data_IF_739149693366
#
_entry.id   IF_739149693366
#
_cell.length_a   1.000
_cell.length_b   1.000
_cell.length_c   1.000
_cell.angle_alpha   90.00
_cell.angle_beta   90.00
_cell.angle_gamma   90.00
#
_symmetry.space_group_name_H-M   'P 1'
#
loop_
_entity.id
_entity.type
_entity.pdbx_description
1 polymer ?
#
# COMPACT_ATOMS: atom_id res chain seq x y z
N UNK A 1 9.81 -4.67 1.09
CA UNK A 1 8.56 -3.64 0.36
C UNK A 1 9.32 -1.82 1.68
N UNK A 2 9.10 -0.94 1.24
CA UNK A 2 9.94 0.37 1.78
C UNK A 2 8.55 1.39 1.77
N UNK A 3 9.23 1.37 3.35
CA UNK A 3 8.07 2.95 3.63
C UNK A 3 8.43 2.58 5.30
N UNK A 4 7.50 3.84 5.83
CA UNK A 4 7.44 4.08 7.32
C UNK A 4 6.24 2.90 7.77
N UNK A 5 6.66 2.03 8.71
CA UNK A 5 5.99 1.68 10.13
C UNK A 5 5.23 3.04 10.88
N UNK A 6 3.93 3.05 11.17
CA UNK A 6 3.27 4.37 11.94
C UNK A 6 2.62 3.55 13.02
N UNK A 7 2.68 4.55 13.90
CA UNK A 7 2.11 4.68 15.33
C UNK A 7 0.71 5.43 15.12
N UNK A 8 -0.12 4.81 15.04
CA UNK A 8 -1.78 5.35 15.29
C UNK A 8 -2.27 5.55 16.24
N UNK A 9 -2.33 6.61 16.38
CA UNK A 9 -3.33 7.13 17.58
C UNK A 9 -4.19 6.96 17.92
N UNK A 10 -5.12 5.60 18.98
CA UNK A 10 -6.59 4.93 18.81
C UNK A 10 -7.19 5.79 21.02
N UNK A 11 -8.06 5.27 20.74
CA UNK A 11 -8.63 5.37 21.90
C UNK A 11 -8.22 4.52 22.93
N UNK A 12 -7.92 3.12 22.70
CA UNK A 12 -6.91 2.25 23.29
C UNK A 12 -5.66 2.14 23.74
N UNK A 13 -4.99 3.10 22.81
CA UNK A 13 -3.53 3.25 23.08
C UNK A 13 -2.80 3.71 21.63
N UNK A 14 -1.65 3.08 21.55
CA UNK A 14 -1.01 3.23 20.06
C UNK A 14 -0.86 1.73 19.30
N UNK A 15 -1.37 1.57 18.02
CA UNK A 15 -1.43 0.93 17.23
C UNK A 15 -0.23 0.78 16.15
N UNK A 16 -0.02 -1.04 15.63
CA UNK A 16 1.21 -0.32 14.49
C UNK A 16 0.14 -0.10 13.42
N UNK A 17 0.81 0.46 12.21
CA UNK A 17 -0.23 1.10 10.72
C UNK A 17 1.04 1.23 9.99
N UNK A 18 0.27 1.74 8.93
CA UNK A 18 1.15 2.04 7.77
C UNK A 18 1.10 0.84 6.46
N UNK A 19 1.66 1.67 5.61
CA UNK A 19 1.97 0.81 4.46
C UNK A 19 2.54 -0.55 4.47
N UNK A 20 3.84 -0.35 5.21
CA UNK A 20 4.71 -1.37 5.46
C UNK A 20 4.02 -2.69 6.01
N UNK A 21 3.50 -1.79 7.03
CA UNK A 21 2.87 -2.97 8.14
C UNK A 21 1.89 -4.21 7.32
N UNK A 22 0.99 -3.74 6.93
CA UNK A 22 -0.28 -3.85 6.40
C UNK A 22 0.48 -5.08 5.05
N UNK A 23 1.41 -4.45 4.13
CA UNK A 23 1.87 -5.04 2.83
C UNK A 23 2.82 -5.89 3.36
N UNK A 24 3.53 -6.00 4.34
CA UNK A 24 4.43 -6.79 4.93
C UNK A 24 3.85 -8.01 5.35
N UNK A 25 2.89 -8.02 5.90
CA UNK A 25 2.51 -9.30 6.62
C UNK A 25 1.24 -9.76 5.41
N UNK A 26 0.90 -9.27 4.70
CA UNK A 26 0.05 -9.99 3.94
C UNK A 26 0.44 -10.47 2.51
N UNK A 27 1.98 -10.02 2.37
CA UNK A 27 3.19 -10.79 1.53
C UNK A 27 3.39 -12.07 1.99
N UNK A 28 3.62 -11.86 3.76
CA UNK A 28 4.33 -13.13 4.40
C UNK A 28 2.84 -13.97 4.36
N UNK A 29 1.83 -13.68 4.35
CA UNK A 29 0.22 -14.54 4.34
C UNK A 29 0.45 -15.55 3.27
N UNK A 30 0.58 -14.73 2.37
CA UNK A 30 1.00 -15.05 0.85
C UNK A 30 1.86 -16.28 0.17
N UNK A 31 2.88 -16.42 1.48
CA UNK A 31 3.99 -17.67 1.57
C UNK A 31 5.44 -16.62 0.82
N UNK A 32 5.22 -15.30 1.01
CA UNK A 32 6.45 -14.98 0.48
C UNK A 32 7.52 -14.62 1.44
N UNK A 33 9.09 -15.03 1.41
CA UNK A 33 9.64 -14.22 2.06
C UNK A 33 10.09 -12.91 1.93
N UNK A 34 9.41 -12.21 3.14
CA UNK A 34 8.98 -10.82 3.16
C UNK A 34 10.11 -10.22 3.75
N UNK A 35 10.86 -9.11 3.29
CA UNK A 35 11.62 -8.08 3.85
C UNK A 35 10.93 -6.29 4.25
N UNK A 36 11.16 -5.92 4.95
CA UNK A 36 10.87 -4.40 5.68
C UNK A 36 12.19 -3.56 5.74
N UNK A 37 12.03 -2.68 5.08
CA UNK A 37 13.02 -1.58 5.27
C UNK A 37 12.38 -0.20 5.57
N UNK A 38 11.99 0.63 7.26
CA UNK A 38 11.76 1.57 7.17
C UNK A 38 12.42 2.62 8.51
N UNK A 39 11.53 3.23 9.02
CA UNK A 39 12.50 4.13 9.71
C UNK A 39 11.44 4.49 11.20
N UNK A 40 11.99 3.71 12.11
CA UNK A 40 11.24 4.08 13.04
C UNK A 40 11.77 4.42 14.83
N UNK A 41 11.07 4.83 15.95
CA UNK A 41 11.56 5.54 17.29
C UNK A 41 11.21 3.83 18.20
N UNK A 42 12.13 4.23 19.34
CA UNK A 42 11.70 3.17 20.09
C UNK A 42 10.44 3.11 20.99
N UNK A 43 9.48 3.51 20.78
CA UNK A 43 8.00 4.05 20.77
C UNK A 43 6.87 3.32 20.17
N UNK A 44 7.12 2.25 19.18
CA UNK A 44 6.54 1.50 18.72
C UNK A 44 6.79 -0.25 19.00
N UNK A 45 5.95 -0.85 19.14
CA UNK A 45 6.09 -2.28 19.60
C UNK A 45 5.86 -2.76 17.95
N UNK A 46 6.90 -3.81 17.59
CA UNK A 46 6.64 -4.38 16.25
C UNK A 46 6.67 -5.99 16.24
N UNK A 47 6.86 -6.40 17.47
CA UNK A 47 6.40 -7.84 17.76
C UNK A 47 5.53 -8.71 16.63
N UNK A 48 4.52 -8.13 16.26
CA UNK A 48 3.88 -8.89 15.47
C UNK A 48 4.15 -9.35 13.87
N UNK A 49 5.47 -8.45 14.11
CA UNK A 49 6.63 -8.67 12.76
C UNK A 49 7.61 -9.61 12.41
N UNK A 50 7.85 -10.59 13.75
CA UNK A 50 8.48 -10.67 14.16
C UNK A 50 9.50 -12.37 13.35
N UNK A 51 8.44 -12.80 12.47
CA UNK A 51 8.32 -13.46 11.22
C UNK A 51 9.22 -12.64 10.02
N UNK A 52 9.21 -11.24 9.74
CA UNK A 52 9.84 -10.75 9.03
C UNK A 52 10.98 -9.81 9.12
N UNK A 53 12.02 -10.35 8.02
CA UNK A 53 13.43 -9.49 8.05
C UNK A 53 12.91 -7.76 8.06
N UNK A 54 13.47 -7.47 9.36
CA UNK A 54 13.34 -5.96 9.62
C UNK A 54 14.36 -5.04 9.59
N UNK A 55 14.81 -4.20 8.74
CA UNK A 55 15.71 -2.72 8.53
C UNK A 55 15.26 -1.69 9.67
N UNK A 56 15.45 -1.70 10.41
CA UNK A 56 14.94 0.05 10.86
C UNK A 56 16.27 1.18 10.67
N UNK A 57 16.07 2.51 9.95
CA UNK A 57 16.79 3.64 10.20
C UNK A 57 16.42 3.90 11.49
N UNK A 58 17.54 4.12 12.52
CA UNK A 58 16.94 4.57 13.79
C UNK A 58 16.29 6.48 13.40
N UNK A 59 15.46 6.64 14.52
CA UNK A 59 14.74 8.01 14.56
C UNK A 59 14.46 8.53 15.90
N UNK A 60 14.20 9.56 15.84
CA UNK A 60 13.69 9.94 17.44
C UNK A 60 12.60 9.78 17.63
N UNK A 61 11.57 9.92 16.29
CA UNK A 61 10.13 9.56 16.89
C UNK A 61 10.19 8.62 15.78
N UNK A 62 8.83 7.45 15.88
CA UNK A 62 7.88 7.27 14.74
C UNK A 62 6.61 8.15 14.08
N UNK A 63 6.75 7.58 12.83
CA UNK A 63 5.93 8.33 11.88
C UNK A 63 4.44 8.14 12.87
N UNK A 64 3.80 9.38 13.14
CA UNK A 64 2.53 9.00 14.17
C UNK A 64 1.42 9.94 13.67
N UNK A 65 0.63 8.83 13.21
CA UNK A 65 -1.18 9.73 12.82
C UNK A 65 -2.16 9.68 13.74
N UNK A 66 -3.16 10.49 14.17
CA UNK A 66 -4.33 10.39 14.01
C UNK A 66 -5.32 10.29 13.76
N UNK A 67 -6.07 9.54 13.25
CA UNK A 67 -7.39 9.52 12.28
C UNK A 67 -8.76 9.51 13.28
N UNK A 68 -9.22 10.92 13.13
CA UNK A 68 -10.75 11.12 13.62
C UNK A 68 -11.63 11.03 12.75
N UNK A 69 -12.38 10.53 12.90
CA UNK A 69 -14.24 10.46 12.24
C UNK A 69 -15.04 10.69 12.86
N UNK A 70 -15.91 11.46 11.96
CA UNK A 70 -17.43 11.86 12.59
C UNK A 70 -18.70 11.13 12.43
N UNK A 71 -17.92 10.07 11.12
CA UNK A 71 -19.11 9.10 10.57
C UNK A 71 -19.17 9.56 9.51
N UNK A 72 -19.59 11.00 8.84
CA UNK A 72 -19.06 11.71 7.55
C UNK A 72 -17.99 11.70 6.74
N UNK A 73 -16.96 12.02 7.30
CA UNK A 73 -15.78 12.50 7.13
C UNK A 73 -14.69 11.70 7.80
N UNK A 74 -13.65 11.72 7.58
CA UNK A 74 -12.09 10.85 7.89
C UNK A 74 -11.16 12.13 8.38
N UNK A 75 -10.88 12.96 8.93
CA UNK A 75 -9.45 13.68 9.32
C UNK A 75 -8.52 13.27 9.84
N UNK A 76 -7.50 13.00 8.93
CA UNK A 76 -6.03 12.89 9.58
C UNK A 76 -5.50 14.25 9.96
N UNK A 77 -4.59 13.40 11.36
CA UNK A 77 -2.91 14.39 11.49
C UNK A 77 -2.28 13.35 11.40
N UNK A 78 -0.91 14.05 11.23
CA UNK A 78 0.24 13.86 11.14
C UNK A 78 1.20 14.84 12.25
N UNK A 79 1.40 13.67 13.29
CA UNK A 79 2.44 14.78 14.52
C UNK A 79 3.91 14.44 14.35
N UNK A 80 4.52 13.67 13.76
CA UNK A 80 5.61 13.35 13.82
C UNK A 80 5.91 12.33 12.38
N UNK A 81 7.18 12.63 11.91
CA UNK A 81 7.70 12.02 10.79
C UNK A 81 9.23 11.54 11.10
N UNK A 82 9.08 10.11 11.06
CA UNK A 82 10.56 9.50 11.16
C UNK A 82 11.64 9.89 10.13
N UNK A 83 12.77 9.27 10.17
CA UNK A 83 14.12 9.72 9.13
C UNK A 83 13.39 9.43 7.74
N UNK A 84 13.59 10.56 6.26
CA UNK A 84 13.63 10.08 4.88
C UNK A 84 14.63 8.97 4.73
N UNK A 85 13.92 7.87 4.06
CA UNK A 85 14.46 6.54 3.66
C UNK A 85 15.00 6.78 1.63
N UNK A 86 16.91 6.58 1.79
CA UNK A 86 17.24 6.85 0.63
C UNK A 86 17.76 6.14 0.09
N UNK A 87 18.30 5.95 -1.24
CA UNK A 87 19.54 5.00 -1.26
C UNK A 87 20.54 4.40 -0.36
N UNK A 88 20.84 4.85 0.24
CA UNK A 88 22.17 4.80 1.17
C UNK A 88 21.46 3.94 2.31
N UNK A 89 19.78 3.73 2.69
CA UNK A 89 19.34 2.65 3.53
C UNK A 89 18.85 1.40 2.97
N UNK A 90 19.54 1.27 1.76
CA UNK A 90 19.04 -0.15 1.39
C UNK A 90 20.72 -0.86 1.02
N UNK A 91 20.34 -2.35 1.89
CA UNK A 91 22.14 -2.79 2.03
C UNK A 91 22.27 -3.77 0.90
N UNK A 92 23.14 -3.73 0.59
CA UNK A 92 23.57 -4.15 -1.22
C UNK A 92 23.24 -5.76 -1.64
N UNK A 93 23.17 -6.73 -0.16
CA UNK A 93 22.49 -7.79 -0.06
C UNK A 93 21.42 -7.87 -0.34
N UNK A 94 20.45 -6.90 -0.20
CA UNK A 94 18.83 -6.96 -0.47
C UNK A 94 18.49 -5.98 -1.60
N UNK A 95 19.31 -5.75 -3.10
CA UNK A 95 18.88 -4.99 -3.91
C UNK A 95 18.64 -6.09 -5.29
N UNK A 96 18.25 -7.49 -4.74
CA UNK A 96 18.05 -8.27 -5.79
C UNK A 96 16.36 -9.03 -5.34
N UNK A 97 15.67 -8.35 -5.24
CA UNK A 97 14.24 -8.80 -4.45
C UNK A 97 13.62 -9.54 -5.90
N UNK A 98 12.35 -10.62 -5.87
CA UNK A 98 12.07 -10.74 -7.28
C UNK A 98 11.03 -9.47 -7.13
N UNK A 99 10.37 -8.88 -5.72
CA UNK A 99 9.27 -7.90 -6.01
C UNK A 99 9.76 -6.75 -5.05
N UNK A 100 10.04 -5.18 -5.50
CA UNK A 100 9.88 -4.38 -4.81
C UNK A 100 8.97 -3.76 -5.01
N UNK A 101 8.81 -2.96 -3.46
CA UNK A 101 7.11 -2.08 -3.11
C UNK A 101 7.78 -1.11 -2.08
N UNK A 102 7.43 0.13 -3.28
CA UNK A 102 7.33 1.36 -2.23
C UNK A 102 6.02 1.60 -1.84
N UNK A 103 6.36 2.21 -0.53
CA UNK A 103 4.63 2.38 0.01
C UNK A 103 4.85 4.01 0.62
N UNK A 104 4.88 4.80 0.63
CA UNK A 104 5.22 6.39 1.36
C UNK A 104 3.80 6.28 1.65
N UNK A 105 4.28 7.33 3.26
CA UNK A 105 2.79 7.12 4.01
C UNK A 105 3.08 8.82 4.04
N UNK A 106 4.08 9.34 4.18
CA UNK A 106 3.83 11.09 4.44
C UNK A 106 5.50 11.24 3.74
N UNK A 107 5.31 11.41 2.36
CA UNK A 107 6.80 11.59 1.68
C UNK A 107 7.72 11.59 2.27
N UNK A 108 8.18 10.45 2.71
CA UNK A 108 9.03 9.92 3.36
C UNK A 108 10.23 8.75 2.40
N UNK A 109 9.57 8.64 1.72
CA UNK A 109 10.72 7.87 0.61
C UNK A 109 10.83 8.75 -0.82
N UNK A 110 12.29 8.19 -0.92
CA UNK A 110 12.90 8.97 -2.19
C UNK A 110 12.47 7.77 -3.49
N UNK A 111 11.49 8.34 -4.41
CA UNK A 111 11.45 7.65 -5.32
C UNK A 111 12.89 7.28 -6.49
N UNK A 112 13.55 7.81 -6.09
CA UNK A 112 15.38 7.01 -6.98
C UNK A 112 15.18 5.24 -6.14
N UNK A 113 15.05 5.41 -5.20
CA UNK A 113 14.89 4.28 -4.62
C UNK A 113 14.90 2.73 -5.55
N UNK A 114 13.75 2.84 -6.68
CA UNK A 114 13.14 2.01 -8.04
C UNK A 114 14.58 1.86 -8.71
N UNK A 115 15.58 2.79 -8.91
CA UNK A 115 16.80 2.81 -9.68
C UNK A 115 17.64 1.68 -9.27
N UNK A 116 18.01 1.32 -7.95
CA UNK A 116 18.77 0.22 -7.75
C UNK A 116 18.18 -1.03 -7.75
N UNK A 117 16.71 -1.64 -8.02
CA UNK A 117 16.31 -2.66 -8.44
C UNK A 117 15.54 -2.89 -9.68
N UNK A 118 16.83 -2.96 -11.04
CA UNK A 118 16.78 -3.22 -12.56
C UNK A 118 16.02 -4.37 -12.47
N UNK A 119 16.12 -5.75 -11.58
CA UNK A 119 15.33 -6.97 -12.26
C UNK A 119 14.61 -6.99 -11.49
N UNK A 120 13.86 -5.95 -10.62
CA UNK A 120 12.96 -6.58 -9.69
C UNK A 120 11.82 -6.34 -10.03
N UNK A 121 10.51 -6.72 -9.99
CA UNK A 121 9.04 -6.33 -10.18
C UNK A 121 8.84 -5.02 -9.19
N UNK A 122 8.75 -3.57 -10.22
CA UNK A 122 8.83 -2.37 -9.41
C UNK A 122 7.30 -1.96 -9.02
N UNK A 123 6.90 -1.76 -8.10
CA UNK A 123 5.80 -1.47 -7.21
C UNK A 123 5.43 -0.47 -6.83
N UNK A 124 4.61 0.25 -6.94
CA UNK A 124 4.12 1.66 -5.84
C UNK A 124 2.88 1.73 -4.94
N UNK A 125 2.66 2.46 -4.37
CA UNK A 125 1.60 2.75 -3.92
C UNK A 125 1.71 4.10 -3.14
N UNK A 126 1.21 5.21 -4.28
CA UNK A 126 1.86 6.70 -3.83
C UNK A 126 1.76 7.35 -3.15
N UNK A 127 0.28 6.70 -2.27
CA UNK A 127 -0.41 7.97 -1.45
C UNK A 127 0.52 8.92 -0.80
N UNK A 128 1.49 8.78 0.29
CA UNK A 128 1.89 9.49 1.11
C UNK A 128 3.04 10.63 -0.40
N UNK A 129 2.96 10.05 -1.14
CA UNK A 129 3.53 11.21 -1.90
C UNK A 129 2.21 12.69 -2.46
N UNK A 130 1.59 12.25 -2.27
CA UNK A 130 0.39 13.07 -2.48
C UNK A 130 0.39 14.02 -1.26
N UNK A 131 0.45 13.44 0.19
CA UNK A 131 -0.11 14.10 1.06
C UNK A 131 1.30 15.36 1.81
N UNK A 132 0.32 16.79 1.83
CA UNK A 132 0.84 17.78 2.46
C UNK A 132 0.50 17.83 4.27
N UNK A 133 1.40 18.28 4.97
CA UNK A 133 0.63 18.75 5.92
C UNK A 133 0.58 20.43 6.32
N UNK A 134 -0.76 20.70 6.99
CA UNK A 134 -1.36 21.83 6.95
C UNK A 134 -0.67 22.38 8.43
N UNK A 135 -0.39 23.89 8.33
CA UNK A 135 -0.20 24.37 10.40
C UNK A 135 -0.77 23.73 11.05
N UNK A 136 -2.06 23.01 11.31
CA UNK A 136 -2.79 22.53 11.99
C UNK A 136 -2.67 21.40 12.39
N UNK A 137 -0.94 20.57 11.81
CA UNK A 137 -1.08 19.09 11.41
C UNK A 137 -1.96 17.96 10.79
N UNK A 138 -2.92 18.57 10.15
CA UNK A 138 -3.66 17.87 9.59
C UNK A 138 -2.82 17.89 7.83
N UNK A 139 -3.25 16.16 7.57
CA UNK A 139 -3.26 15.69 6.32
C UNK A 139 -3.84 16.46 5.03
N UNK A 140 -3.70 17.22 4.54
CA UNK A 140 -4.19 17.43 3.32
C UNK A 140 -3.36 16.87 1.62
N UNK A 141 -4.30 16.80 0.83
CA UNK A 141 -3.90 16.22 -0.23
C UNK A 141 -3.42 17.47 -1.20
N UNK A 142 -2.42 17.20 -1.75
CA UNK A 142 -1.55 18.18 -2.57
C UNK A 142 -0.76 17.16 -3.88
N UNK A 143 0.16 18.07 -4.68
CA UNK A 143 0.75 17.82 -5.85
C UNK A 143 1.95 16.82 -5.49
N UNK A 144 1.82 15.65 -6.05
CA UNK A 144 3.01 14.95 -6.26
C UNK A 144 3.61 15.53 -6.94
N UNK A 145 5.04 15.93 -7.08
CA UNK A 145 5.83 16.75 -7.62
C UNK A 145 6.83 15.37 -8.37
N UNK A 146 7.28 16.05 -9.87
CA UNK A 146 7.56 14.75 -10.56
C UNK A 146 6.79 13.33 -10.84
N UNK A 147 5.67 13.14 -11.05
CA UNK A 147 5.08 11.94 -10.58
C UNK A 147 5.29 11.03 -11.81
N UNK A 148 5.38 11.47 -13.14
CA UNK A 148 5.22 11.35 -14.47
C UNK A 148 6.74 10.42 -14.71
N UNK A 149 8.21 10.79 -13.82
CA UNK A 149 8.88 10.36 -13.76
C UNK A 149 9.07 8.90 -12.80
N UNK A 150 8.38 9.35 -11.83
CA UNK A 150 8.50 8.08 -10.95
C UNK A 150 7.57 6.74 -11.11
N UNK A 151 5.94 7.50 -11.93
CA UNK A 151 5.33 6.15 -12.64
C UNK A 151 6.25 5.80 -13.76
N UNK A 152 6.97 6.37 -14.85
CA UNK A 152 7.54 5.52 -15.61
C UNK A 152 8.54 4.88 -15.23
N UNK A 153 9.47 4.92 -13.87
CA UNK A 153 9.94 3.99 -13.49
C UNK A 153 9.61 2.90 -12.71
N UNK A 154 8.55 2.53 -12.69
CA UNK A 154 7.78 1.53 -12.10
C UNK A 154 6.81 0.28 -13.17
N UNK A 155 6.62 -0.82 -12.67
CA UNK A 155 5.95 -1.42 -13.48
C UNK A 155 4.27 -1.75 -13.50
N UNK A 156 3.98 -1.31 -12.19
CA UNK A 156 3.20 -1.48 -11.17
C UNK A 156 2.93 -0.26 -10.60
N UNK A 157 1.49 0.49 -10.26
CA UNK A 157 0.86 1.42 -9.27
C UNK A 157 -0.66 1.03 -9.05
N UNK A 158 -0.32 1.09 -7.45
CA UNK A 158 -1.91 1.36 -7.39
C UNK A 158 -1.97 2.75 -6.30
N UNK A 159 -3.56 2.91 -6.71
CA UNK A 159 -3.65 3.94 -6.23
C UNK A 159 -5.27 4.10 -5.30
N UNK A 160 -5.86 4.69 -4.71
CA UNK A 160 -7.04 5.39 -4.40
C UNK A 160 -7.56 6.47 -5.26
N UNK A 161 -8.63 6.38 -6.02
CA UNK A 161 -9.46 7.48 -6.38
C UNK A 161 -9.15 8.76 -5.82
N UNK A 162 -9.78 8.42 -4.22
CA UNK A 162 -9.31 9.43 -3.38
C UNK A 162 -7.89 10.69 -2.99
N UNK A 163 -6.90 9.95 -3.69
CA UNK A 163 -5.66 10.22 -3.22
C UNK A 163 -5.69 11.55 -4.52
N UNK A 164 -6.58 11.82 -5.60
CA UNK A 164 -6.60 12.15 -6.55
C UNK A 164 -8.43 12.52 -6.83
N UNK A 165 -8.56 13.20 -5.43
CA UNK A 165 -9.62 14.15 -5.25
C UNK A 165 -10.76 13.53 -6.38
N UNK A 166 -10.43 12.15 -7.07
CA UNK A 166 -11.50 11.73 -7.99
C UNK A 166 -11.62 12.28 -9.72
N UNK A 167 -10.10 12.82 -9.69
CA UNK A 167 -9.97 13.38 -11.15
C UNK A 167 -9.33 12.25 -11.78
N UNK A 168 -10.53 12.02 -12.93
CA UNK A 168 -10.47 11.34 -13.54
C UNK A 168 -9.20 11.64 -14.95
N UNK A 169 -9.88 12.90 -15.22
CA UNK A 169 -8.41 13.18 -15.91
C UNK A 169 -6.96 13.25 -15.37
N UNK A 170 -6.40 13.25 -14.40
CA UNK A 170 -5.25 12.87 -13.13
C UNK A 170 -5.59 11.06 -13.73
N UNK A 171 -5.93 10.74 -13.09
CA UNK A 171 -6.31 9.13 -13.56
C UNK A 171 -6.09 8.67 -14.55
N UNK A 172 -6.55 9.14 -15.86
CA UNK A 172 -6.47 8.96 -17.33
C UNK A 172 -4.24 9.14 -17.36
N UNK A 173 -4.28 10.31 -17.37
CA UNK A 173 -2.73 10.96 -17.37
C UNK A 173 -1.42 9.83 -16.42
N UNK A 174 -2.16 9.35 -15.34
CA UNK A 174 -1.21 8.52 -14.42
C UNK A 174 -1.13 6.98 -15.59
N UNK A 175 -2.33 6.65 -16.07
CA UNK A 175 -2.71 5.17 -16.75
C UNK A 175 -1.60 5.05 -17.90
N UNK A 176 -1.60 6.47 -18.19
CA UNK A 176 -0.59 6.55 -19.77
C UNK A 176 1.15 6.43 -19.46
N UNK A 177 1.45 6.96 -18.44
CA UNK A 177 2.56 6.69 -18.05
C UNK A 177 3.19 5.61 -17.34
N UNK A 178 2.59 4.28 -17.29
CA UNK A 178 2.87 3.34 -16.52
C UNK A 178 2.22 2.02 -17.17
N UNK A 179 2.95 0.73 -17.10
CA UNK A 179 2.73 -0.44 -18.24
C UNK A 179 1.61 -1.08 -17.34
N UNK A 180 1.08 -0.85 -15.92
CA UNK A 180 0.07 -1.29 -14.89
C UNK A 180 -0.55 -0.42 -14.00
N UNK A 181 -1.64 -0.04 -13.95
CA UNK A 181 -2.41 0.85 -13.49
C UNK A 181 -3.48 0.48 -12.69
N UNK A 182 -3.75 0.59 -11.04
CA UNK A 182 -5.00 -0.19 -10.42
C UNK A 182 -5.29 1.01 -9.64
N UNK A 183 -6.82 1.85 -9.69
CA UNK A 183 -7.66 2.60 -8.79
C UNK A 183 -8.47 1.87 -8.22
N UNK A 184 -8.45 1.66 -6.54
CA UNK A 184 -9.20 1.02 -5.91
C UNK A 184 -10.60 2.54 -5.61
N UNK A 185 -11.76 1.79 -5.75
CA UNK A 185 -12.66 2.79 -5.67
C UNK A 185 -14.07 2.16 -4.56
N UNK A 186 -13.49 2.16 -3.09
CA UNK A 186 -13.67 2.08 -2.23
C UNK A 186 -14.77 0.30 -2.05
N UNK A 187 -16.22 0.19 -1.81
CA UNK A 187 -17.01 -0.43 -1.62
C UNK A 187 -17.12 -1.14 -3.11
N UNK A 188 -16.82 0.00 -4.03
CA UNK A 188 -17.58 -0.53 -5.48
C UNK A 188 -16.20 -1.65 -5.73
N UNK A 189 -15.39 -1.23 -5.58
CA UNK A 189 -14.20 -2.54 -6.24
C UNK A 189 -12.98 -1.59 -6.43
N UNK A 190 -12.69 -2.08 -7.94
CA UNK A 190 -11.35 -1.33 -8.37
C UNK A 190 -11.08 -1.53 -10.21
N UNK A 191 -10.93 -0.21 -10.78
CA UNK A 191 -10.45 -0.18 -12.20
C UNK A 191 -8.91 -0.82 -12.44
N UNK A 192 -8.51 -1.79 -13.30
CA UNK A 192 -7.10 -2.33 -13.89
C UNK A 192 -6.80 -1.73 -15.26
N UNK A 193 -6.08 -0.87 -15.51
CA UNK A 193 -5.51 -0.11 -16.79
C UNK A 193 -4.20 -1.03 -17.34
N UNK A 194 -4.06 -1.65 -18.66
CA UNK A 194 -3.04 -2.27 -19.41
C UNK A 194 -3.58 -2.07 -20.54
N UNK A 195 -2.31 -2.29 -20.98
CA UNK A 195 -2.29 -2.22 -22.92
C UNK A 195 -3.75 -1.10 -23.28
N UNK A 196 -3.67 -0.13 -22.80
CA UNK A 196 -4.77 0.92 -23.30
C UNK A 196 -6.87 0.10 -23.29
N UNK A 197 -6.79 -0.90 -22.46
CA UNK A 197 -7.75 -1.81 -21.62
C UNK A 197 -7.85 -1.20 -20.66
N UNK A 198 -9.21 -1.19 -19.84
CA UNK A 198 -9.57 -0.49 -18.97
C UNK A 198 -10.50 -1.69 -18.57
N UNK A 199 -10.33 -2.34 -17.17
CA UNK A 199 -11.66 -3.19 -17.01
C UNK A 199 -11.80 -2.71 -15.45
N UNK A 200 -13.35 -2.92 -15.16
CA UNK A 200 -13.57 -3.02 -14.05
C UNK A 200 -13.93 -4.22 -12.89
N UNK A 201 -13.50 -4.29 -11.86
CA UNK A 201 -13.69 -5.55 -11.20
C UNK A 201 -14.49 -4.84 -9.78
N UNK A 202 -15.75 -5.73 -9.87
CA UNK A 202 -17.16 -4.88 -8.48
C UNK A 202 -16.09 -5.97 -7.27
N UNK A 203 -16.50 -5.28 -6.39
CA UNK A 203 -16.43 -5.80 -5.47
C UNK A 203 -17.48 -6.78 -4.48
N UNK A 204 -17.39 -7.48 -3.69
CA UNK A 204 -18.71 -8.69 -3.21
C UNK A 204 -18.87 -7.83 -2.50
N UNK A 205 -20.28 -8.02 -1.81
CA UNK A 205 -20.62 -7.45 -0.95
C UNK A 205 -20.76 -8.12 0.36
N UNK A 206 -19.79 -7.35 1.20
CA UNK A 206 -19.73 -7.92 2.49
C UNK A 206 -20.10 -6.93 3.53
N UNK A 207 -19.99 -7.29 4.58
CA UNK A 207 -20.37 -6.82 6.14
C UNK A 207 -19.16 -5.93 6.57
N UNK A 208 -19.02 -4.84 7.05
CA UNK A 208 -18.05 -3.87 6.86
C UNK A 208 -17.86 -3.74 8.10
N UNK A 209 -16.67 -3.59 8.57
CA UNK A 209 -16.19 -3.48 10.23
C UNK A 209 -15.17 -1.92 10.05
N UNK A 210 -13.95 -2.47 9.33
CA UNK A 210 -12.77 -1.24 9.21
C UNK A 210 -11.91 -1.42 7.82
N UNK A 211 -11.84 -0.34 7.03
CA UNK A 211 -11.29 -0.23 6.10
C UNK A 211 -10.00 0.05 6.32
N UNK A 212 -9.32 0.25 7.40
CA UNK A 212 -7.59 0.29 7.21
C UNK A 212 -6.88 -0.74 6.86
N UNK A 213 -6.01 -0.12 6.03
CA UNK A 213 -5.13 -1.14 5.70
C UNK A 213 -5.39 -1.74 4.14
N UNK A 214 -6.91 -2.10 3.58
CA UNK A 214 -7.56 -2.65 2.56
C UNK A 214 -7.50 -2.32 1.42
N UNK A 215 -6.43 -0.94 1.34
CA UNK A 215 -6.10 -0.55 0.32
C UNK A 215 -4.20 -0.83 -0.35
N UNK A 216 -3.57 -1.72 1.09
CA UNK A 216 -2.58 -2.07 0.96
C UNK A 216 -2.33 -3.23 1.22
N UNK A 217 -3.61 -4.44 1.25
CA UNK A 217 -3.82 -5.85 0.89
C UNK A 217 -4.58 -5.93 -0.38
N UNK A 218 -5.00 -5.07 -0.90
CA UNK A 218 -5.17 -4.84 -2.69
C UNK A 218 -3.86 -5.08 -3.17
N UNK A 219 -3.27 -4.14 -2.95
CA UNK A 219 -2.05 -3.46 -3.30
C UNK A 219 -1.06 -4.49 -3.89
N UNK A 220 -0.46 -5.38 -2.08
CA UNK A 220 0.18 -6.20 -2.31
C UNK A 220 0.11 -7.76 -3.15
N UNK A 221 -1.87 -7.96 -2.49
CA UNK A 221 -2.51 -8.88 -3.47
C UNK A 221 -2.28 -8.84 -5.33
N UNK A 222 -2.43 -7.78 -5.08
CA UNK A 222 -2.29 -8.08 -6.97
C UNK A 222 -0.90 -7.51 -6.99
N UNK A 223 -0.10 -7.65 -6.65
CA UNK A 223 1.39 -7.69 -7.12
C UNK A 223 2.12 -8.76 -6.79
N UNK A 224 1.47 -9.40 -6.04
CA UNK A 224 1.48 -11.20 -5.26
C UNK A 224 1.13 -11.84 -6.94
N UNK A 225 -0.29 -11.80 -7.23
CA UNK A 225 -1.05 -12.43 -8.01
C UNK A 225 -0.11 -12.07 -9.94
N UNK A 226 -0.06 -10.90 -10.29
CA UNK A 226 0.35 -10.43 -11.12
C UNK A 226 2.02 -11.10 -11.04
N UNK A 227 2.68 -10.94 -10.49
CA UNK A 227 3.98 -11.73 -10.35
C UNK A 227 3.88 -12.84 -10.56
N UNK A 228 2.81 -13.70 -9.83
CA UNK A 228 2.55 -15.25 -10.47
C UNK A 228 2.29 -15.91 -11.60
N UNK A 229 0.99 -14.89 -11.87
CA UNK A 229 0.42 -15.12 -13.29
C UNK A 229 0.59 -14.35 -14.55
N UNK A 230 1.37 -13.02 -14.73
CA UNK A 230 1.41 -12.12 -15.71
C UNK A 230 0.11 -11.90 -16.07
N UNK A 231 -0.85 -12.15 -15.62
CA UNK A 231 -2.27 -11.01 -15.37
C UNK A 231 -2.85 -10.16 -14.84
N UNK A 232 -3.17 -9.33 -15.34
CA UNK A 232 -3.10 -7.86 -14.38
C UNK A 232 -4.69 -8.05 -14.15
N UNK A 233 -5.38 -9.17 -14.82
CA UNK A 233 -6.78 -9.15 -14.86
C UNK A 233 -6.79 -9.92 -13.65
N UNK A 234 -6.39 -11.04 -13.32
CA UNK A 234 -6.70 -12.19 -12.58
C UNK A 234 -6.13 -11.69 -11.46
N UNK A 235 -4.75 -10.50 -11.41
CA UNK A 235 -4.30 -9.92 -10.12
C UNK A 235 -5.22 -9.26 -9.31
N UNK A 236 -6.30 -8.55 -10.29
CA UNK A 236 -7.38 -7.28 -9.79
C UNK A 236 -8.05 -8.42 -9.18
N UNK A 237 -9.15 -9.29 -9.99
CA UNK A 237 -9.82 -10.30 -9.15
C UNK A 237 -9.26 -10.77 -7.64
N UNK A 238 -8.66 -11.00 -8.03
CA UNK A 238 -7.72 -12.05 -6.44
C UNK A 238 -7.57 -10.78 -5.56
N UNK A 239 -7.04 -9.61 -6.07
CA UNK A 239 -6.64 -8.34 -5.35
C UNK A 239 -8.07 -7.94 -4.71
N UNK A 240 -8.98 -7.54 -5.49
CA UNK A 240 -10.22 -7.28 -5.05
C UNK A 240 -10.99 -8.41 -4.21
N UNK A 241 -11.30 -9.46 -4.32
CA UNK A 241 -11.59 -10.60 -3.69
C UNK A 241 -11.05 -10.36 -1.73
N UNK A 242 -9.68 -10.14 -2.10
CA UNK A 242 -8.65 -9.88 -0.40
C UNK A 242 -9.26 -9.01 0.40
N UNK A 243 -8.96 -7.86 -0.37
CA UNK A 243 -9.32 -6.28 0.17
C UNK A 243 -10.83 -5.99 0.71
N UNK A 244 -11.59 -7.62 0.06
CA UNK A 244 -13.13 -6.93 0.32
C UNK A 244 -13.27 -7.94 1.93
N UNK A 245 -12.89 -8.80 1.26
CA UNK A 245 -13.08 -10.22 3.17
C UNK A 245 -12.02 -9.02 4.29
N UNK A 246 -11.20 -7.99 4.08
CA UNK A 246 -10.44 -7.99 4.84
C UNK A 246 -11.08 -7.02 5.67
N UNK A 247 -12.35 -5.96 5.02
CA UNK A 247 -13.08 -5.08 5.49
C UNK A 247 -14.38 -5.42 6.57
N UNK A 248 -13.81 -6.65 7.05
CA UNK A 248 -14.72 -7.27 7.97
C UNK A 248 -14.09 -7.61 9.12
N UNK A 249 -12.95 -7.54 9.34
CA UNK A 249 -12.36 -7.64 10.45
C UNK A 249 -11.08 -5.88 10.29
N UNK A 250 -11.15 -6.16 12.08
CA UNK A 250 -10.32 -4.67 12.18
C UNK A 250 -8.98 -5.02 12.53
N UNK A 251 -8.15 -3.78 12.10
CA UNK A 251 -6.90 -3.48 11.97
C UNK A 251 -5.72 -4.93 11.54
N UNK A 252 -4.92 -5.01 11.91
CA UNK A 252 -4.04 -5.69 11.19
C UNK A 252 -4.55 -7.25 11.26
N UNK A 253 -6.31 -7.62 12.43
CA UNK A 253 -6.73 -8.97 12.29
C UNK A 253 -7.45 -8.89 10.71
N UNK A 254 -7.16 -8.09 10.41
CA UNK A 254 -7.76 -7.60 8.28
C UNK A 254 -6.92 -8.58 7.30
N UNK A 255 -5.88 -8.97 7.96
CA UNK A 255 -4.45 -9.44 7.22
C UNK A 255 -5.12 -11.09 6.94
N UNK A 256 -5.22 -11.19 5.56
CA UNK A 256 -5.94 -12.75 4.68
C UNK A 256 -5.75 -14.00 5.38
N UNK A 257 -6.01 -14.51 5.67
CA UNK A 257 -6.26 -15.68 6.17
C UNK A 257 -5.48 -16.80 5.07
N UNK A 258 -5.02 -18.02 5.71
CA UNK A 258 -4.67 -19.44 4.64
C UNK A 258 -6.53 -19.68 3.61
N UNK A 259 -7.15 -19.46 4.54
CA UNK A 259 -8.61 -20.02 3.46
C UNK A 259 -9.31 -19.10 2.82
N UNK A 260 -8.86 -18.24 2.78
CA UNK A 260 -9.27 -16.51 2.43
C UNK A 260 -8.08 -16.65 0.86
N UNK A 261 -7.50 -16.53 1.13
CA UNK A 261 -6.16 -17.11 0.27
C UNK A 261 -6.28 -18.28 -0.88
N UNK A 262 -6.96 -19.06 -0.31
CA UNK A 262 -7.50 -20.60 -1.30
C UNK A 262 -8.43 -20.19 -2.15
N UNK A 263 -9.49 -19.55 -1.46
CA UNK A 263 -10.87 -19.02 -1.79
C UNK A 263 -10.59 -18.31 -2.92
N UNK A 264 -9.69 -17.28 -3.07
CA UNK A 264 -9.52 -16.20 -3.49
C UNK A 264 -9.47 -17.06 -5.43
N UNK A 265 -8.10 -17.62 -5.04
CA UNK A 265 -7.46 -18.49 -6.24
C UNK A 265 -8.64 -19.17 -6.94
N UNK A 266 -9.68 -19.62 -6.38
CA UNK A 266 -10.85 -20.47 -7.29
C UNK A 266 -11.76 -19.54 -8.01
N UNK A 267 -11.46 -19.94 -8.78
CA UNK A 267 -12.75 -19.18 -9.87
C UNK A 267 -14.20 -20.46 -10.03
N UNK A 268 -15.08 -19.80 -9.59
CA UNK A 268 -16.37 -20.61 -9.55
C UNK A 268 -16.42 -20.33 -11.46
N UNK A 269 -16.63 -21.57 -11.71
CA UNK A 269 -17.39 -21.95 -13.30
C UNK A 269 -18.44 -22.14 -12.84
N UNK A 270 -19.40 -20.85 -13.02
CA UNK A 270 -20.81 -20.46 -13.41
C UNK A 270 -21.03 -21.89 -14.82
N UNK A 271 -21.68 -22.96 -14.47
CA UNK A 271 -22.36 -23.36 -15.78
C UNK A 271 -23.62 -23.14 -16.03
#
# INVERSE_FOLDING_TARGET
VIGHLTADLTDSGIALGGTTAFSGLTANALGMKTGIITSLGSDLNTEVLHDLWLKNKPSEHTTTFKNISDGISRTQYLYHTAEYLTTDDIPELHRAPAIIHLGPVANEVDPQLLTLFPKSLKCLTPQGWFRKINQDFQVVLGEWDNWETSLSSADIAVISQEDVMNDENMIAQMAAHIPIFAVTENYKGARVYWHNDARYIHAPEVKYVDDTGAGDIFATAFFYQYFTTKDPWEAGRFAVKLASWSVTRQHLHSIPTPEEIQQAKMELIEH
#
